data_IF_622219422182
#
_entry.id   IF_622219422182
#
_cell.length_a   1.000
_cell.length_b   1.000
_cell.length_c   1.000
_cell.angle_alpha   90.00
_cell.angle_beta   90.00
_cell.angle_gamma   90.00
#
_symmetry.space_group_name_H-M   'P 1'
#
loop_
_entity.id
_entity.type
_entity.pdbx_description
1 polymer ?
#
# COMPACT_ATOMS: atom_id res chain seq x y z
N UNK A 1 15.40 27.52 39.03
CA UNK A 1 15.95 26.23 38.95
C UNK A 1 15.69 26.27 37.26
N UNK A 2 16.55 24.99 36.63
CA UNK A 2 16.10 25.25 35.44
C UNK A 2 15.26 23.34 35.06
N UNK A 3 15.17 24.00 33.86
CA UNK A 3 13.82 22.40 33.31
C UNK A 3 14.37 21.10 33.56
N UNK A 4 15.63 20.61 33.33
CA UNK A 4 16.14 19.25 33.83
C UNK A 4 16.26 19.36 35.38
N UNK A 5 16.44 20.47 36.41
CA UNK A 5 16.44 19.74 37.71
C UNK A 5 15.26 19.73 38.19
N UNK A 6 13.53 20.57 37.45
CA UNK A 6 12.27 20.38 37.45
C UNK A 6 11.78 18.96 37.61
N UNK A 7 12.33 18.33 36.13
CA UNK A 7 12.27 17.07 35.68
C UNK A 7 12.18 16.10 36.94
N UNK A 8 13.50 16.42 37.43
CA UNK A 8 14.22 15.19 38.48
C UNK A 8 13.37 14.88 39.39
N UNK A 9 12.91 16.20 39.74
CA UNK A 9 12.22 16.53 41.04
C UNK A 9 10.20 16.30 40.90
N UNK A 10 10.02 16.45 39.62
CA UNK A 10 8.58 15.84 39.30
C UNK A 10 7.93 15.26 40.02
N UNK A 11 8.43 14.15 40.26
CA UNK A 11 7.77 12.90 40.83
C UNK A 11 7.58 12.81 42.15
N UNK A 12 8.59 13.31 43.09
CA UNK A 12 8.87 13.93 44.27
C UNK A 12 7.89 15.17 44.72
N UNK A 13 7.49 16.02 43.99
CA UNK A 13 6.91 16.71 43.85
C UNK A 13 4.96 16.72 43.71
N UNK A 14 4.68 15.56 43.05
CA UNK A 14 3.73 14.73 43.04
C UNK A 14 3.34 14.08 43.96
N UNK A 15 4.27 13.50 44.51
CA UNK A 15 4.21 12.46 45.69
C UNK A 15 4.25 12.93 47.23
N UNK A 16 3.85 14.41 47.06
CA UNK A 16 4.46 15.41 47.98
C UNK A 16 5.37 15.13 49.22
N UNK A 17 6.49 14.81 48.60
CA UNK A 17 7.87 14.46 49.50
C UNK A 17 8.97 15.30 49.25
N UNK A 18 8.42 16.90 48.54
CA UNK A 18 9.66 17.59 48.55
C UNK A 18 9.72 18.33 49.92
N UNK A 19 11.37 18.67 50.28
CA UNK A 19 11.86 19.55 51.27
C UNK A 19 10.71 20.89 51.20
N UNK A 20 10.40 21.78 51.89
CA UNK A 20 10.21 22.94 52.10
C UNK A 20 10.57 23.95 50.97
N UNK A 21 12.47 24.04 50.51
CA UNK A 21 12.94 24.87 50.46
C UNK A 21 12.82 24.24 48.85
N UNK A 22 12.48 22.95 47.94
CA UNK A 22 12.31 22.19 47.28
C UNK A 22 11.24 22.83 46.20
N UNK A 23 10.30 22.83 47.30
CA UNK A 23 8.87 22.75 46.69
C UNK A 23 8.75 24.51 46.32
N UNK A 24 9.64 25.53 47.26
CA UNK A 24 9.65 26.96 46.83
C UNK A 24 10.19 27.02 45.39
N UNK A 25 11.37 26.68 45.03
CA UNK A 25 12.31 26.58 44.31
C UNK A 25 11.34 26.22 42.78
N UNK A 26 10.95 25.22 43.23
CA UNK A 26 9.70 24.61 42.22
C UNK A 26 8.32 25.24 41.60
N UNK A 27 8.40 26.09 42.49
CA UNK A 27 6.92 27.11 42.54
C UNK A 27 7.37 28.31 41.63
N UNK A 28 8.56 28.73 42.09
CA UNK A 28 9.10 29.81 41.27
C UNK A 28 9.45 29.63 39.87
N UNK A 29 10.09 28.31 40.13
CA UNK A 29 10.24 28.01 38.48
C UNK A 29 8.99 27.87 37.64
N UNK A 30 8.22 27.43 37.94
CA UNK A 30 6.64 27.34 37.28
C UNK A 30 5.90 28.89 36.82
N UNK A 31 6.33 29.83 37.45
CA UNK A 31 5.65 30.91 37.77
C UNK A 31 6.97 31.19 36.15
N UNK A 32 8.01 30.93 35.77
CA UNK A 32 8.78 31.80 35.06
C UNK A 32 8.77 30.49 34.35
N UNK A 33 8.64 29.33 34.09
CA UNK A 33 8.47 28.32 32.60
C UNK A 33 7.20 28.06 32.54
N UNK A 34 6.48 28.28 31.46
CA UNK A 34 5.21 27.94 30.87
C UNK A 34 4.88 26.55 30.52
N UNK A 35 5.91 25.79 30.09
CA UNK A 35 6.10 24.31 29.46
C UNK A 35 6.21 23.53 31.07
N UNK A 36 6.90 23.49 31.78
CA UNK A 36 7.00 23.27 33.28
C UNK A 36 5.66 23.03 33.81
N UNK A 37 5.18 24.35 33.92
CA UNK A 37 3.65 24.40 34.58
C UNK A 37 2.57 23.79 33.76
N UNK A 38 2.71 23.23 32.95
CA UNK A 38 1.30 22.84 31.61
C UNK A 38 1.89 21.00 31.80
N UNK A 39 2.81 20.81 31.87
CA UNK A 39 3.03 19.38 32.36
C UNK A 39 2.73 19.14 33.60
N UNK A 40 3.30 19.92 35.15
CA UNK A 40 2.95 19.91 36.00
C UNK A 40 0.88 20.01 36.13
N UNK A 41 0.27 20.91 35.29
CA UNK A 41 -0.96 21.22 35.51
C UNK A 41 -1.65 19.53 35.29
N UNK A 42 -0.77 18.69 33.47
CA UNK A 42 -1.11 17.47 32.90
C UNK A 42 -1.00 16.48 34.13
N UNK A 43 -0.21 16.68 35.24
CA UNK A 43 -0.29 15.28 36.04
C UNK A 43 -0.90 15.49 37.08
N UNK A 44 -1.33 17.06 37.48
CA UNK A 44 -1.82 17.47 38.62
C UNK A 44 -3.29 17.37 38.82
N UNK A 45 -3.72 17.78 37.39
CA UNK A 45 -4.86 17.65 37.24
C UNK A 45 -5.48 16.15 37.02
N UNK A 46 -6.58 15.54 38.35
CA UNK A 46 -6.50 14.39 38.98
C UNK A 46 -6.64 13.13 37.98
N UNK A 47 -6.41 12.30 38.30
CA UNK A 47 -6.88 10.95 37.63
C UNK A 47 -8.01 10.40 38.32
N UNK A 48 -8.53 11.04 39.38
CA UNK A 48 -10.18 11.04 39.56
C UNK A 48 -10.99 12.08 39.11
N UNK A 49 -10.49 11.62 37.80
CA UNK A 49 -12.38 12.03 37.25
C UNK A 49 -12.49 11.49 36.02
N UNK A 50 -11.40 10.28 36.11
CA UNK A 50 -12.13 9.27 35.17
C UNK A 50 -12.56 7.98 36.11
N UNK A 51 -14.05 8.06 35.56
CA UNK A 51 -14.58 6.45 36.76
C UNK A 51 -13.80 5.59 36.89
N UNK A 52 -14.09 4.33 37.40
CA UNK A 52 -13.00 3.28 37.82
C UNK A 52 -12.96 2.67 36.17
N UNK A 53 -14.27 2.97 35.52
CA UNK A 53 -14.64 2.42 34.29
C UNK A 53 -13.80 3.05 33.06
N UNK A 54 -13.48 4.11 33.27
CA UNK A 54 -12.40 4.98 32.17
C UNK A 54 -10.71 4.52 32.25
N UNK A 55 -11.04 4.27 33.78
CA UNK A 55 -9.69 4.15 34.09
C UNK A 55 -9.05 2.84 33.49
N UNK A 56 -9.88 1.82 34.13
CA UNK A 56 -9.69 0.14 33.58
C UNK A 56 -9.52 0.70 31.69
N UNK A 57 -10.38 1.17 31.29
CA UNK A 57 -10.59 1.62 29.47
C UNK A 57 -9.23 1.94 29.41
N UNK A 58 -9.00 3.01 29.81
CA UNK A 58 -7.47 3.79 28.91
C UNK A 58 -6.14 2.88 29.66
N UNK A 59 -6.24 1.95 31.27
CA UNK A 59 -5.35 1.44 30.75
C UNK A 59 -5.22 0.42 30.12
N UNK A 60 -6.57 -0.08 29.87
CA UNK A 60 -6.34 -1.17 28.59
C UNK A 60 -5.99 -0.98 27.50
N UNK A 61 -6.33 0.06 26.89
CA UNK A 61 -5.57 0.77 25.57
C UNK A 61 -4.16 1.32 26.20
N UNK A 62 -3.76 1.75 27.09
CA UNK A 62 -2.53 1.46 27.03
C UNK A 62 -1.52 0.50 27.04
N UNK A 63 -1.56 -0.62 27.97
CA UNK A 63 -1.37 -1.94 27.78
C UNK A 63 -1.62 -2.38 26.39
N UNK A 64 -2.54 -2.43 25.66
CA UNK A 64 -2.71 -2.87 24.31
C UNK A 64 -1.90 -2.30 23.05
N UNK A 65 -1.40 -1.07 23.44
CA UNK A 65 -0.80 -0.37 22.63
C UNK A 65 0.77 -0.70 22.98
N UNK A 66 1.05 -0.67 23.86
CA UNK A 66 2.56 -0.89 24.50
C UNK A 66 2.78 -2.50 24.90
N UNK A 67 2.10 -3.28 25.33
CA UNK A 67 2.66 -4.42 25.05
C UNK A 67 2.23 -5.37 23.91
N UNK A 68 1.61 -4.86 23.13
CA UNK A 68 0.96 -5.19 22.04
C UNK A 68 -0.13 -6.01 22.02
N UNK A 69 -0.90 -6.68 21.26
CA UNK A 69 -2.05 -7.51 21.16
C UNK A 69 -1.65 -9.04 22.42
N UNK A 70 -2.10 -9.14 23.01
CA UNK A 70 -1.95 -10.82 24.05
C UNK A 70 -2.38 -11.77 23.12
N UNK A 71 -3.10 -11.79 21.68
CA UNK A 71 -3.27 -12.38 20.83
C UNK A 71 -1.79 -12.72 20.24
N UNK A 72 -1.28 -11.74 20.08
CA UNK A 72 0.03 -12.09 18.97
C UNK A 72 0.98 -12.08 19.72
N UNK A 73 1.16 -11.82 21.06
CA UNK A 73 2.81 -12.75 21.53
C UNK A 73 2.52 -14.30 21.78
N UNK A 74 0.62 -14.40 21.99
CA UNK A 74 0.28 -15.98 21.55
C UNK A 74 0.88 -16.72 20.86
N UNK A 75 0.57 -15.75 19.42
CA UNK A 75 0.90 -16.64 18.37
C UNK A 75 2.12 -17.22 17.73
N UNK A 76 2.72 -15.82 18.45
CA UNK A 76 4.18 -16.41 18.26
C UNK A 76 4.49 -17.46 19.51
N UNK A 77 4.39 -17.58 20.38
CA UNK A 77 4.35 -18.92 21.53
C UNK A 77 3.57 -19.94 21.13
N UNK A 78 2.64 -20.11 20.38
CA UNK A 78 1.31 -21.36 20.18
C UNK A 78 2.25 -22.55 19.80
N UNK A 79 3.26 -22.66 18.51
CA UNK A 79 4.19 -23.28 17.84
C UNK A 79 4.84 -24.29 19.20
N UNK A 80 5.55 -23.36 19.64
CA UNK A 80 5.89 -24.06 21.02
C UNK A 80 5.38 -25.24 21.86
N UNK A 81 4.33 -24.13 22.11
CA UNK A 81 3.17 -24.98 22.77
C UNK A 81 2.76 -26.15 22.46
N UNK A 82 2.55 -25.98 20.95
CA UNK A 82 1.88 -27.72 20.77
C UNK A 82 3.06 -28.39 20.68
N UNK A 83 3.95 -28.56 20.32
CA UNK A 83 5.07 -29.35 20.55
C UNK A 83 5.99 -29.44 21.55
N UNK A 84 4.88 -28.82 22.88
CA UNK A 84 5.90 -29.51 24.03
C UNK A 84 6.89 -28.63 24.43
N UNK A 85 7.40 -27.37 23.76
CA UNK A 85 8.41 -27.20 24.12
C UNK A 85 8.34 -25.50 25.42
N UNK A 86 7.38 -25.19 25.13
CA UNK A 86 7.35 -23.96 26.27
C UNK A 86 7.93 -24.38 27.72
N UNK A 87 8.71 -23.02 28.00
CA UNK A 87 8.31 -23.34 29.86
C UNK A 87 7.58 -22.88 30.47
N UNK A 88 7.17 -23.44 31.54
CA UNK A 88 6.34 -23.31 32.94
C UNK A 88 6.01 -22.18 32.72
N UNK A 89 6.36 -20.80 32.75
CA UNK A 89 5.61 -19.64 32.94
C UNK A 89 4.96 -19.43 31.83
N UNK A 90 5.38 -19.79 30.41
CA UNK A 90 4.37 -19.37 29.45
C UNK A 90 3.44 -19.98 28.81
N UNK A 91 3.69 -21.41 30.10
CA UNK A 91 2.65 -22.24 29.51
C UNK A 91 1.50 -21.73 30.48
N UNK A 92 1.62 -21.30 31.76
CA UNK A 92 0.57 -20.56 32.45
C UNK A 92 -0.04 -19.69 31.48
N UNK A 93 0.47 -18.79 31.30
CA UNK A 93 0.07 -17.71 30.39
C UNK A 93 -0.80 -18.38 28.85
N UNK A 94 -0.23 -19.23 28.49
CA UNK A 94 -0.82 -19.18 27.02
C UNK A 94 -2.28 -20.17 27.72
N UNK A 95 -1.99 -21.05 28.69
CA UNK A 95 -3.50 -21.56 29.24
C UNK A 95 -4.49 -20.86 29.31
N UNK A 96 -4.10 -19.88 30.01
CA UNK A 96 -5.05 -18.40 31.36
C UNK A 96 -5.77 -18.06 29.55
N UNK A 97 -5.01 -17.49 28.98
CA UNK A 97 -5.26 -16.89 27.49
C UNK A 97 -6.13 -18.18 26.62
N UNK A 98 -5.95 -19.21 26.66
CA UNK A 98 -6.80 -19.98 25.45
C UNK A 98 -8.31 -20.26 26.11
N UNK A 99 -8.04 -20.04 27.57
CA UNK A 99 -9.13 -20.43 28.28
C UNK A 99 -10.83 -18.88 27.97
N UNK A 100 -10.00 -17.95 27.76
CA UNK A 100 -11.07 -16.59 27.40
C UNK A 100 -11.00 -16.04 26.33
N UNK A 101 -10.21 -17.01 25.38
CA UNK A 101 -9.82 -16.34 23.72
C UNK A 101 -10.00 -17.69 22.68
N UNK A 102 -11.40 -17.20 22.38
CA UNK A 102 -11.69 -18.21 21.41
C UNK A 102 -11.24 -18.83 19.91
N UNK A 103 -10.61 -17.21 19.70
CA UNK A 103 -9.89 -16.83 18.06
C UNK A 103 -8.96 -17.50 18.49
N UNK A 104 -8.01 -17.51 19.26
CA UNK A 104 -6.47 -18.43 19.83
C UNK A 104 -6.70 -19.72 20.06
N UNK A 105 -7.96 -20.32 20.50
CA UNK A 105 -8.50 -21.41 20.84
C UNK A 105 -8.68 -21.95 19.33
N UNK A 106 -9.31 -21.56 18.86
CA UNK A 106 -9.78 -22.02 17.26
C UNK A 106 -8.21 -22.14 16.06
N UNK A 107 -7.43 -21.73 16.63
CA UNK A 107 -5.78 -20.93 16.02
C UNK A 107 -5.59 -22.22 16.24
N UNK A 108 -4.83 -22.56 18.02
CA UNK A 108 -4.38 -23.44 18.00
C UNK A 108 -5.02 -25.20 17.81
N UNK A 109 -6.42 -24.94 17.76
CA UNK A 109 -6.73 -26.38 17.06
C UNK A 109 -6.54 -26.60 15.56
N UNK A 110 -6.52 -25.26 15.15
CA UNK A 110 -6.30 -25.58 13.21
C UNK A 110 -4.71 -25.61 13.35
N UNK A 111 -3.53 -25.47 13.94
CA UNK A 111 -1.84 -25.65 14.24
C UNK A 111 -2.14 -27.65 14.69
N UNK A 112 -2.75 -27.59 15.66
CA UNK A 112 -2.30 -28.91 16.37
C UNK A 112 -2.75 -30.48 15.07
N UNK A 113 -3.77 -29.88 14.15
CA UNK A 113 -4.64 -30.70 13.39
C UNK A 113 -3.65 -30.54 12.38
N UNK A 114 -2.87 -29.33 11.76
CA UNK A 114 -1.56 -29.02 10.73
C UNK A 114 -0.75 -30.04 11.02
N UNK A 115 -0.21 -30.23 12.13
CA UNK A 115 0.85 -30.57 12.42
C UNK A 115 0.93 -32.21 12.39
N UNK A 116 -0.49 -32.81 12.84
CA UNK A 116 -0.69 -34.41 12.53
C UNK A 116 -0.73 -34.34 11.26
N UNK A 117 -1.56 -33.79 10.10
CA UNK A 117 -0.86 -33.76 8.80
C UNK A 117 0.17 -33.79 8.47
N UNK A 118 0.79 -32.59 8.69
CA UNK A 118 2.00 -32.62 8.19
C UNK A 118 3.14 -34.08 8.17
N UNK A 119 2.98 -34.33 9.90
CA UNK A 119 3.70 -35.91 10.52
C UNK A 119 3.24 -36.87 9.76
N UNK A 120 1.82 -36.96 9.18
CA UNK A 120 1.81 -38.07 8.41
C UNK A 120 2.01 -38.06 6.65
N UNK A 121 2.60 -36.95 6.35
CA UNK A 121 2.73 -36.70 4.82
C UNK A 121 4.83 -36.61 5.06
N UNK A 122 5.23 -36.81 6.25
CA UNK A 122 6.86 -36.90 6.37
C UNK A 122 7.24 -38.25 6.10
N UNK A 123 6.31 -39.06 6.37
CA UNK A 123 6.34 -40.28 6.03
C UNK A 123 6.51 -40.69 4.49
N UNK A 124 6.18 -40.17 3.69
CA UNK A 124 6.64 -40.51 2.36
C UNK A 124 8.26 -40.04 1.93
N UNK A 125 8.68 -40.75 1.47
CA UNK A 125 9.90 -40.74 1.20
C UNK A 125 10.06 -40.88 -0.02
N UNK A 126 10.30 -39.51 -0.74
CA UNK A 126 10.39 -39.49 -2.45
C UNK A 126 11.08 -40.39 -2.97
N UNK A 127 10.52 -40.81 -3.69
CA UNK A 127 11.28 -41.07 -4.46
C UNK A 127 12.59 -40.51 -5.39
N UNK A 128 13.81 -40.77 -5.47
CA UNK A 128 15.01 -40.20 -6.10
C UNK A 128 15.18 -39.33 -6.99
N UNK A 129 14.44 -40.25 -7.82
CA UNK A 129 13.71 -39.13 -9.69
C UNK A 129 12.87 -38.29 -8.86
N UNK A 130 11.97 -38.27 -8.36
CA UNK A 130 11.23 -36.81 -7.66
C UNK A 130 12.22 -36.04 -7.43
N UNK A 131 13.07 -36.32 -6.35
CA UNK A 131 13.98 -35.13 -6.17
C UNK A 131 15.00 -34.58 -7.38
N UNK A 132 14.93 -35.76 -8.38
CA UNK A 132 15.92 -35.20 -9.09
C UNK A 132 15.06 -34.30 -10.36
N UNK A 133 14.25 -34.86 -10.43
CA UNK A 133 12.82 -33.64 -11.00
C UNK A 133 12.75 -32.35 -10.93
N UNK A 134 12.27 -32.39 -9.50
CA UNK A 134 12.33 -31.32 -8.82
C UNK A 134 13.35 -30.25 -9.12
N UNK A 135 14.56 -30.40 -8.76
CA UNK A 135 15.60 -29.86 -8.77
C UNK A 135 16.27 -29.45 -10.32
N UNK A 136 15.81 -30.26 -11.30
CA UNK A 136 16.18 -30.25 -12.84
C UNK A 136 14.94 -28.67 -13.02
N UNK A 137 13.46 -28.97 -12.26
CA UNK A 137 12.81 -27.75 -12.70
C UNK A 137 13.42 -26.71 -11.91
N UNK A 138 13.83 -26.48 -10.63
CA UNK A 138 13.83 -25.80 -10.03
C UNK A 138 15.26 -24.81 -9.69
N UNK A 139 16.65 -25.65 -9.96
CA UNK A 139 17.73 -25.34 -9.90
C UNK A 139 18.27 -25.02 -11.36
N UNK A 140 17.56 -25.42 -12.59
CA UNK A 140 18.14 -25.28 -14.03
C UNK A 140 18.16 -23.61 -14.35
N UNK A 141 18.87 -22.62 -13.63
CA UNK A 141 18.83 -21.76 -14.28
C UNK A 141 19.09 -22.30 -15.89
N UNK A 142 18.10 -20.63 -16.38
CA UNK A 142 18.57 -20.81 -18.07
C UNK A 142 19.86 -21.04 -18.51
N UNK A 143 20.53 -21.73 -19.08
CA UNK A 143 21.43 -21.81 -19.68
C UNK A 143 21.66 -20.37 -20.74
N UNK A 144 22.84 -19.44 -20.45
CA UNK A 144 23.29 -18.77 -20.68
C UNK A 144 23.65 -18.45 -22.21
N UNK A 145 23.59 -19.65 -23.32
CA UNK A 145 23.43 -19.84 -24.37
C UNK A 145 22.51 -20.08 -25.06
N UNK A 146 21.05 -19.88 -24.11
CA UNK A 146 20.04 -19.60 -24.81
C UNK A 146 18.73 -18.05 -25.01
N UNK A 147 19.82 -17.33 -24.50
CA UNK A 147 19.48 -15.64 -24.22
C UNK A 147 20.45 -15.13 -25.69
N UNK A 148 20.97 -15.83 -26.88
CA UNK A 148 21.67 -15.12 -27.75
C UNK A 148 20.87 -15.46 -29.02
N UNK A 149 20.02 -16.71 -28.89
CA UNK A 149 19.08 -16.73 -30.05
C UNK A 149 17.93 -16.72 -30.21
N UNK A 150 17.17 -16.07 -29.04
CA UNK A 150 15.40 -16.47 -29.26
C UNK A 150 15.29 -15.25 -29.44
N UNK A 151 14.31 -14.96 -30.86
CA UNK A 151 13.39 -14.10 -31.06
C UNK A 151 12.63 -13.94 -30.19
N UNK A 152 12.72 -12.31 -29.86
CA UNK A 152 11.53 -12.05 -28.73
C UNK A 152 9.98 -12.46 -28.59
N UNK A 153 9.91 -13.27 -29.28
CA UNK A 153 8.70 -13.93 -29.18
C UNK A 153 8.78 -15.09 -28.10
N UNK A 154 9.91 -16.21 -28.17
CA UNK A 154 10.34 -16.95 -26.98
C UNK A 154 10.90 -16.71 -25.23
N UNK A 155 11.04 -14.94 -25.31
CA UNK A 155 11.66 -14.42 -24.49
C UNK A 155 9.89 -14.24 -23.40
N UNK A 156 9.01 -13.62 -24.15
CA UNK A 156 7.78 -13.62 -23.43
C UNK A 156 7.33 -14.85 -23.27
N UNK A 157 7.18 -15.34 -24.42
CA UNK A 157 6.09 -16.90 -23.67
C UNK A 157 7.02 -17.78 -22.53
N UNK A 158 8.22 -17.22 -22.08
CA UNK A 158 9.12 -18.20 -21.20
C UNK A 158 8.94 -17.60 -20.03
N UNK A 159 8.80 -15.86 -19.86
CA UNK A 159 8.15 -15.36 -19.06
C UNK A 159 6.63 -15.51 -18.86
N UNK A 160 5.48 -15.36 -19.52
CA UNK A 160 4.46 -15.60 -19.07
C UNK A 160 4.08 -16.77 -18.12
N UNK A 161 4.55 -18.30 -18.67
CA UNK A 161 4.76 -19.22 -18.51
C UNK A 161 5.19 -19.47 -16.86
N UNK A 162 6.22 -18.58 -16.44
CA UNK A 162 6.94 -18.24 -15.05
C UNK A 162 5.73 -17.54 -14.36
N UNK A 163 5.25 -16.36 -14.42
CA UNK A 163 4.45 -16.10 -14.10
C UNK A 163 3.13 -16.57 -13.55
N UNK A 164 2.50 -17.20 -14.83
CA UNK A 164 1.40 -18.31 -14.51
C UNK A 164 1.63 -19.46 -13.64
N UNK A 165 2.81 -19.58 -13.37
CA UNK A 165 2.97 -20.72 -11.80
C UNK A 165 2.74 -20.26 -11.03
N UNK A 166 2.88 -18.66 -10.47
CA UNK A 166 2.49 -18.22 -9.27
C UNK A 166 1.25 -18.16 -8.38
N UNK A 167 1.16 -18.96 -7.82
CA UNK A 167 -0.55 -18.23 -7.09
C UNK A 167 -1.16 -17.57 -6.91
N UNK A 168 -0.32 -16.14 -6.42
CA UNK A 168 -0.88 -15.05 -6.70
C UNK A 168 -1.05 -14.37 -7.91
N UNK A 169 -0.75 -15.26 -8.89
CA UNK A 169 -0.87 -14.23 -10.35
C UNK A 169 -2.63 -14.10 -11.23
N UNK A 170 -3.17 -15.19 -10.63
CA UNK A 170 -4.59 -14.96 -11.13
C UNK A 170 -5.18 -13.63 -10.17
N UNK A 171 -5.07 -13.18 -8.95
CA UNK A 171 -5.45 -12.57 -8.57
C UNK A 171 -5.01 -10.67 -8.98
N UNK A 172 -3.53 -10.77 -9.31
CA UNK A 172 -2.61 -9.88 -9.59
C UNK A 172 -3.84 -9.39 -11.03
N UNK A 173 -3.24 -10.30 -11.92
CA UNK A 173 -3.63 -9.97 -13.25
C UNK A 173 -5.93 -9.71 -13.62
N UNK A 174 -6.32 -10.42 -12.30
CA UNK A 174 -7.92 -9.59 -12.06
C UNK A 174 -8.16 -8.13 -11.32
N UNK A 175 -6.92 -7.93 -10.55
CA UNK A 175 -7.30 -6.71 -9.49
C UNK A 175 -6.09 -5.68 -11.28
N UNK A 176 -5.29 -6.31 -11.90
CA UNK A 176 -4.79 -4.72 -13.28
C UNK A 176 -5.88 -5.19 -14.09
N UNK A 177 -6.52 -5.94 -14.66
CA UNK A 177 -7.87 -5.72 -15.71
C UNK A 177 -8.79 -5.41 -14.47
N UNK A 178 -9.53 -5.11 -13.79
CA UNK A 178 -10.45 -4.60 -12.98
C UNK A 178 -9.81 -3.35 -12.91
N UNK A 179 -8.62 -2.45 -13.01
CA UNK A 179 -8.15 -1.01 -12.71
C UNK A 179 -7.89 -0.84 -14.20
N UNK A 180 -7.78 -1.50 -15.67
CA UNK A 180 -7.83 -1.11 -16.55
C UNK A 180 -9.04 -0.61 -17.25
N UNK A 181 -10.06 -1.12 -16.45
CA UNK A 181 -11.86 -1.17 -16.52
C UNK A 181 -12.18 -0.32 -15.93
N UNK A 182 -11.78 -0.06 -14.60
CA UNK A 182 -12.19 1.26 -13.90
C UNK A 182 -11.69 2.85 -14.53
N UNK A 183 -10.80 2.47 -15.13
CA UNK A 183 -9.85 3.59 -15.73
C UNK A 183 -10.79 3.75 -16.96
N UNK A 184 -10.97 2.75 -17.99
CA UNK A 184 -11.53 2.67 -19.40
C UNK A 184 -13.37 3.27 -18.97
N UNK A 185 -13.84 2.96 -17.79
CA UNK A 185 -14.84 3.36 -17.89
C UNK A 185 -15.17 4.73 -17.05
N UNK A 186 -14.13 5.35 -16.45
CA UNK A 186 -14.48 6.40 -15.61
C UNK A 186 -13.46 7.41 -16.73
N UNK A 187 -12.52 7.39 -17.52
CA UNK A 187 -11.76 8.30 -17.90
C UNK A 187 -12.86 8.56 -19.11
N UNK A 188 -13.05 7.05 -19.76
CA UNK A 188 -13.55 7.52 -21.43
C UNK A 188 -15.18 7.54 -21.76
N UNK A 189 -15.91 7.71 -20.27
CA UNK A 189 -16.99 7.92 -19.57
C UNK A 189 -17.76 7.38 -20.67
N UNK A 190 -17.92 5.73 -20.60
CA UNK A 190 -18.77 5.12 -21.79
C UNK A 190 -19.89 5.45 -20.88
N UNK A 191 -21.14 6.37 -21.40
CA UNK A 191 -22.41 5.85 -21.20
C UNK A 191 -23.00 5.09 -21.54
N UNK A 192 -23.85 3.72 -20.48
CA UNK A 192 -24.27 2.72 -21.30
C UNK A 192 -25.81 3.53 -21.10
N UNK A 193 -26.15 4.40 -22.27
CA UNK A 193 -27.67 4.11 -22.46
C UNK A 193 -28.04 3.14 -23.10
N UNK A 194 -28.87 2.79 -22.13
CA UNK A 194 -30.22 2.37 -22.36
C UNK A 194 -30.93 2.52 -21.07
N UNK A 195 -31.97 3.57 -21.78
CA UNK A 195 -33.29 3.97 -20.97
C UNK A 195 -33.57 3.85 -19.64
N UNK A 196 -33.73 5.28 -18.96
CA UNK A 196 -35.09 5.68 -18.84
C UNK A 196 -34.38 6.87 -17.94
N UNK A 197 -35.23 8.16 -18.08
CA UNK A 197 -35.28 9.39 -17.45
C UNK A 197 -34.64 10.13 -16.69
N UNK A 198 -33.87 11.08 -17.16
CA UNK A 198 -32.65 12.21 -16.59
C UNK A 198 -33.10 13.17 -15.51
N UNK A 199 -34.81 12.67 -15.74
CA UNK A 199 -35.60 13.59 -14.44
C UNK A 199 -35.33 13.30 -12.98
N UNK A 200 -35.03 11.83 -13.10
CA UNK A 200 -34.82 11.84 -11.72
C UNK A 200 -33.50 11.40 -10.62
N UNK A 201 -32.85 11.59 -11.25
CA UNK A 201 -31.32 12.07 -10.59
C UNK A 201 -30.99 13.58 -9.89
N UNK A 202 -31.60 14.21 -9.36
CA UNK A 202 -32.02 15.35 -8.44
C UNK A 202 -31.56 14.96 -6.97
N UNK A 203 -30.63 13.53 -6.99
CA UNK A 203 -31.02 12.93 -5.61
C UNK A 203 -29.16 12.54 -5.64
N UNK A 204 -28.29 13.09 -5.14
CA UNK A 204 -26.51 12.91 -5.15
C UNK A 204 -25.80 12.34 -6.03
N UNK A 205 -25.52 14.08 -6.75
CA UNK A 205 -24.42 13.82 -7.26
C UNK A 205 -23.06 13.88 -6.25
N UNK A 206 -22.05 12.38 -6.20
CA UNK A 206 -21.04 11.95 -6.02
C UNK A 206 -20.28 13.52 -5.87
N UNK A 207 -19.99 14.37 -6.43
CA UNK A 207 -19.31 15.91 -6.74
C UNK A 207 -19.38 16.53 -5.85
N UNK A 208 -21.01 17.03 -5.84
CA UNK A 208 -21.53 17.68 -4.50
C UNK A 208 -21.34 17.36 -2.97
N UNK A 209 -21.54 15.96 -3.05
CA UNK A 209 -21.52 15.45 -1.70
C UNK A 209 -19.92 15.54 -1.05
N UNK A 210 -18.75 15.20 -2.02
CA UNK A 210 -17.25 15.38 -1.94
C UNK A 210 -17.01 17.50 -1.76
N UNK A 211 -17.97 17.91 -2.57
CA UNK A 211 -17.66 19.37 -2.49
C UNK A 211 -18.55 19.88 -0.86
N UNK A 212 -19.41 19.37 -0.60
CA UNK A 212 -20.04 19.75 0.64
C UNK A 212 -18.64 19.11 2.03
N UNK A 213 -18.34 17.83 2.06
CA UNK A 213 -17.38 17.59 2.80
C UNK A 213 -16.23 18.24 2.43
N UNK A 214 -15.83 18.97 1.90
CA UNK A 214 -14.48 19.64 1.56
C UNK A 214 -14.48 21.40 1.97
N UNK A 215 -15.97 22.05 1.95
CA UNK A 215 -16.48 23.14 2.30
C UNK A 215 -16.48 22.98 3.93
N UNK A 216 -16.58 22.18 4.71
CA UNK A 216 -16.55 21.60 6.11
C UNK A 216 -15.78 21.61 6.97
N UNK A 217 -14.75 21.55 6.43
CA UNK A 217 -13.18 21.57 6.97
C UNK A 217 -12.44 23.33 6.57
N UNK A 218 -13.33 23.90 6.99
CA UNK A 218 -12.39 25.35 6.58
C UNK A 218 -11.25 25.46 7.79
N UNK A 219 -11.49 25.38 9.07
CA UNK A 219 -10.32 25.49 9.72
C UNK A 219 -9.44 24.99 9.73
N UNK A 220 -9.15 24.00 9.29
CA UNK A 220 -8.09 22.74 8.77
C UNK A 220 -7.32 23.60 7.55
N UNK A 221 -7.83 25.04 7.08
CA UNK A 221 -7.01 25.10 5.85
C UNK A 221 -6.21 25.55 6.09
N UNK A 222 -6.12 27.04 6.57
CA UNK A 222 -5.31 27.37 7.37
C UNK A 222 -3.96 27.11 7.34
N UNK A 223 -4.13 26.28 8.29
CA UNK A 223 -3.01 25.20 8.78
C UNK A 223 -2.51 24.81 7.51
N UNK A 224 -3.29 23.65 6.72
CA UNK A 224 -2.42 23.37 5.94
C UNK A 224 -1.77 24.19 4.78
N UNK A 225 -2.75 24.76 4.22
CA UNK A 225 -2.25 26.05 3.33
C UNK A 225 -0.82 26.88 4.16
N UNK A 226 -0.98 26.94 4.74
CA UNK A 226 0.65 27.80 5.24
C UNK A 226 1.45 26.75 5.45
N UNK A 227 1.43 25.62 5.73
CA UNK A 227 2.35 24.57 5.72
C UNK A 227 2.65 23.90 4.41
N UNK A 228 2.10 23.94 3.52
CA UNK A 228 2.32 23.56 1.95
C UNK A 228 2.60 24.60 1.27
N UNK A 229 2.38 25.79 2.08
CA UNK A 229 3.41 27.05 0.80
C UNK A 229 4.42 26.80 1.11
N UNK A 230 5.05 26.78 2.68
CA UNK A 230 6.20 27.00 3.09
C UNK A 230 7.43 25.81 2.29
N UNK A 231 6.48 24.51 1.95
CA UNK A 231 7.44 23.66 2.08
C UNK A 231 7.19 23.54 0.09
N UNK A 232 6.25 24.29 -0.16
CA UNK A 232 6.13 24.71 -1.73
C UNK A 232 7.67 25.21 -2.34
N UNK A 233 7.20 26.62 -1.72
CA UNK A 233 8.31 27.54 -2.36
C UNK A 233 9.56 27.12 -1.65
N UNK A 234 10.07 26.18 -0.88
CA UNK A 234 11.25 25.62 -0.73
C UNK A 234 11.84 24.33 -1.30
N UNK A 235 10.51 23.61 -1.85
CA UNK A 235 11.16 22.46 -2.97
C UNK A 235 10.27 22.57 -3.95
N UNK A 236 9.22 22.87 -3.98
CA UNK A 236 8.07 22.66 -5.15
C UNK A 236 8.91 23.71 -6.19
N UNK A 237 9.24 24.91 -5.88
CA UNK A 237 9.86 26.08 -6.83
C UNK A 237 10.86 25.84 -7.77
N UNK A 238 11.76 24.78 -7.48
CA UNK A 238 13.06 24.59 -7.92
C UNK A 238 12.34 23.45 -8.47
N UNK A 239 11.76 22.30 -8.52
CA UNK A 239 11.84 21.37 -9.40
C UNK A 239 10.48 21.55 -10.07
N UNK A 240 9.30 22.69 -9.65
CA UNK A 240 8.75 22.90 -10.97
C UNK A 240 9.89 23.58 -11.93
N UNK A 241 10.68 24.28 -11.65
CA UNK A 241 11.26 24.87 -13.10
C UNK A 241 12.30 23.51 -13.63
N UNK A 242 12.52 22.64 -13.12
CA UNK A 242 13.27 21.57 -13.53
C UNK A 242 12.53 20.32 -14.10
N UNK A 243 11.35 20.23 -13.77
CA UNK A 243 10.52 19.40 -14.38
C UNK A 243 9.21 20.27 -15.37
N UNK A 244 9.75 21.70 -15.50
CA UNK A 244 8.56 22.04 -16.58
C UNK A 244 9.26 21.98 -17.70
N UNK A 245 10.74 22.22 -17.65
CA UNK A 245 10.87 21.93 -19.48
C UNK A 245 11.24 20.27 -19.83
N UNK A 246 11.06 19.22 -18.33
CA UNK A 246 11.07 18.02 -18.89
C UNK A 246 9.27 17.83 -19.22
N UNK A 247 8.78 18.25 -18.88
CA UNK A 247 7.21 18.31 -19.01
C UNK A 247 6.62 18.86 -20.33
N UNK A 248 7.65 19.87 -20.92
CA UNK A 248 7.05 20.19 -22.12
C UNK A 248 7.57 19.45 -23.01
N UNK A 249 9.07 18.75 -22.47
CA UNK A 249 9.21 17.38 -23.75
C UNK A 249 8.29 16.09 -23.93
N UNK A 250 7.89 15.98 -22.43
CA UNK A 250 6.97 14.94 -21.76
C UNK A 250 6.08 15.19 -22.83
N UNK A 251 5.05 16.78 -22.78
CA UNK A 251 4.21 16.59 -23.44
C UNK A 251 4.21 16.73 -24.73
N UNK A 252 5.15 16.93 -25.03
CA UNK A 252 5.33 17.13 -26.82
C UNK A 252 5.57 15.43 -27.14
N UNK A 253 5.91 14.85 -26.58
CA UNK A 253 6.56 13.20 -26.80
C UNK A 253 5.15 12.15 -26.54
N UNK A 254 3.99 13.16 -25.72
CA UNK A 254 3.03 12.39 -25.48
C UNK A 254 1.75 12.42 -26.07
N UNK A 255 1.67 14.20 -27.08
CA UNK A 255 0.92 14.48 -28.31
C UNK A 255 1.23 13.83 -29.15
N UNK A 256 2.64 13.33 -29.37
CA UNK A 256 3.16 12.80 -30.34
C UNK A 256 2.98 11.37 -30.39
N UNK A 257 2.49 10.77 -29.06
CA UNK A 257 2.61 9.14 -28.49
C UNK A 257 1.03 8.68 -29.17
N UNK A 258 -0.09 9.98 -28.74
CA UNK A 258 -1.40 10.08 -28.39
C UNK A 258 -1.97 10.06 -29.62
N UNK A 259 -1.23 10.71 -30.54
CA UNK A 259 -1.62 10.93 -32.34
C UNK A 259 -1.25 9.69 -32.91
N UNK A 260 -0.05 9.42 -32.36
CA UNK A 260 0.02 7.80 -32.92
C UNK A 260 -0.92 6.07 -31.96
N UNK A 261 -1.52 6.79 -31.17
CA UNK A 261 -2.32 6.18 -30.29
C UNK A 261 -3.89 6.32 -30.93
N UNK A 262 -3.91 7.12 -31.28
CA UNK A 262 -5.57 7.60 -32.25
C UNK A 262 -5.59 7.03 -33.86
N UNK A 263 -4.21 7.37 -34.27
CA UNK A 263 -3.94 6.51 -35.41
C UNK A 263 -4.15 4.83 -35.34
N UNK A 264 -3.66 3.92 -34.32
CA UNK A 264 -3.73 2.75 -34.03
C UNK A 264 -4.96 2.75 -33.56
N UNK A 265 -6.03 3.38 -32.68
CA UNK A 265 -7.41 3.14 -32.46
C UNK A 265 -8.04 3.42 -33.74
N UNK A 266 -7.70 4.44 -34.72
CA UNK A 266 -8.95 4.28 -36.11
C UNK A 266 -8.03 2.84 -36.62
N UNK A 267 -7.24 2.41 -36.76
CA UNK A 267 -7.26 1.10 -37.47
C UNK A 267 -7.42 -0.16 -36.58
N UNK A 268 -7.45 -0.54 -35.41
CA UNK A 268 -7.73 -1.26 -34.01
C UNK A 268 -9.30 -1.12 -34.34
N UNK A 269 -10.23 -0.09 -34.92
CA UNK A 269 -11.57 0.34 -34.96
C UNK A 269 -12.11 -0.66 -36.00
N UNK A 270 -11.56 -0.31 -37.39
CA UNK A 270 -11.42 -0.53 -38.55
C UNK A 270 -11.34 -2.33 -38.73
N UNK A 271 -10.40 -2.85 -37.92
CA UNK A 271 -10.20 -4.30 -37.72
C UNK A 271 -10.87 -4.95 -37.14
N UNK A 272 -11.56 -4.64 -36.02
CA UNK A 272 -12.41 -4.83 -34.96
C UNK A 272 -14.24 -4.98 -36.16
N UNK A 273 -14.46 -4.16 -36.77
CA UNK A 273 -15.99 -3.99 -37.89
C UNK A 273 -15.35 -4.83 -38.84
N UNK A 274 -14.31 -5.56 -39.48
CA UNK A 274 -14.03 -6.23 -40.52
C UNK A 274 -13.84 -7.93 -39.65
N UNK A 275 -13.58 -7.83 -38.47
CA UNK A 275 -13.78 -9.35 -37.92
C UNK A 275 -14.99 -9.28 -37.02
N UNK A 276 -16.08 -9.02 -37.07
CA UNK A 276 -17.49 -8.63 -36.77
C UNK A 276 -17.82 -9.13 -37.76
N UNK A 277 -17.60 -8.43 -38.86
CA UNK A 277 -18.10 -9.11 -40.51
C UNK A 277 -17.67 -10.60 -40.98
N UNK A 278 -17.01 -10.99 -40.28
CA UNK A 278 -16.01 -12.30 -40.55
C UNK A 278 -14.88 -11.98 -41.41
N UNK A 279 -14.50 -11.15 -41.95
CA UNK A 279 -13.83 -10.21 -43.23
C UNK A 279 -12.15 -10.60 -43.04
N UNK A 280 -11.84 -12.07 -42.41
CA UNK A 280 -10.37 -11.67 -42.31
C UNK A 280 -9.13 -11.47 -42.75
N UNK A 281 -9.18 -11.20 -44.08
CA UNK A 281 -8.64 -10.72 -45.48
C UNK A 281 -8.50 -9.10 -44.88
N UNK A 282 -9.98 -8.69 -45.41
CA UNK A 282 -9.25 -7.44 -44.98
C UNK A 282 -9.32 -7.12 -43.39
N UNK A 283 -9.39 -7.95 -42.40
CA UNK A 283 -8.86 -7.59 -41.01
C UNK A 283 -7.28 -7.52 -40.98
N UNK A 284 -6.80 -8.49 -41.64
CA UNK A 284 -5.56 -9.03 -41.42
C UNK A 284 -4.73 -7.67 -42.40
N UNK A 285 -5.70 -6.86 -43.68
CA UNK A 285 -4.89 -5.78 -44.24
C UNK A 285 -5.28 -4.39 -43.24
N UNK A 286 -6.09 -4.21 -42.33
CA UNK A 286 -5.91 -2.97 -41.62
C UNK A 286 -4.73 -3.31 -40.69
N UNK A 287 -4.63 -4.40 -40.00
CA UNK A 287 -3.44 -4.64 -38.96
C UNK A 287 -1.91 -4.41 -39.33
N UNK A 288 -1.75 -4.73 -40.58
CA UNK A 288 -0.87 -4.52 -41.68
C UNK A 288 -0.26 -3.61 -41.71
N UNK A 289 -1.60 -2.39 -42.58
CA UNK A 289 -1.29 -0.92 -42.89
C UNK A 289 -0.98 -0.06 -41.70
N UNK A 290 -1.82 -0.53 -40.28
CA UNK A 290 -1.48 -0.15 -38.60
C UNK A 290 0.16 0.16 -38.92
N UNK A 291 0.73 -0.94 -38.76
CA UNK A 291 1.99 -1.53 -38.63
C UNK A 291 3.07 -0.52 -39.32
N UNK A 292 3.08 -0.51 -41.41
CA UNK A 292 3.60 0.09 -41.43
C UNK A 292 3.39 1.50 -41.45
N UNK A 293 1.83 1.99 -41.14
CA UNK A 293 2.10 3.37 -40.61
C UNK A 293 2.78 3.86 -39.27
N UNK A 294 2.47 3.19 -38.05
CA UNK A 294 3.51 3.23 -36.90
C UNK A 294 5.01 3.02 -37.01
N UNK A 295 5.19 2.12 -37.89
CA UNK A 295 7.06 2.14 -38.29
C UNK A 295 7.29 3.91 -38.80
N UNK A 296 6.51 4.03 -39.96
CA UNK A 296 7.39 5.03 -40.52
C UNK A 296 7.50 6.25 -39.84
N UNK A 297 6.30 6.55 -38.72
CA UNK A 297 5.96 7.66 -37.85
C UNK A 297 7.39 7.21 -37.23
N UNK A 298 7.81 5.90 -36.29
CA UNK A 298 8.78 6.24 -35.51
C UNK A 298 10.10 6.61 -36.29
N UNK A 299 9.84 5.59 -37.24
CA UNK A 299 11.22 6.45 -37.93
C UNK A 299 11.60 8.08 -38.37
N UNK A 300 10.25 8.57 -38.67
CA UNK A 300 10.36 10.10 -38.40
C UNK A 300 11.00 10.84 -37.36
N UNK A 301 10.68 10.35 -36.16
CA UNK A 301 11.02 10.94 -34.88
C UNK A 301 12.15 10.51 -34.27
N UNK A 302 12.39 9.11 -34.51
CA UNK A 302 14.33 9.23 -34.44
C UNK A 302 14.66 9.96 -35.74
N UNK A 303 14.35 10.15 -36.68
CA UNK A 303 15.25 11.13 -37.78
C UNK A 303 15.15 12.65 -37.27
N UNK A 304 13.98 13.21 -36.65
CA UNK A 304 13.79 14.69 -35.98
C UNK A 304 15.16 14.56 -34.83
N UNK A 305 14.76 13.41 -33.89
CA UNK A 305 16.00 13.34 -32.79
C UNK A 305 17.60 13.30 -33.10
N UNK A 306 17.86 12.67 -34.14
CA UNK A 306 18.88 13.01 -34.75
C UNK A 306 19.04 14.39 -35.37
N UNK A 307 18.52 15.09 -35.94
CA UNK A 307 18.54 16.49 -36.48
C UNK A 307 18.93 17.26 -35.37
N UNK A 308 17.91 17.38 -34.27
CA UNK A 308 17.77 17.96 -33.40
C UNK A 308 19.03 17.88 -32.36
N UNK A 309 19.54 16.95 -32.68
CA UNK A 309 21.41 16.60 -32.17
C UNK A 309 22.65 17.51 -32.68
N UNK A 310 22.62 18.05 -33.58
CA UNK A 310 23.69 18.27 -34.60
C UNK A 310 23.90 20.08 -33.94
N UNK A 311 25.02 20.27 -33.08
CA UNK A 311 25.01 21.79 -33.02
C UNK A 311 25.49 23.28 -33.80
#
# INVERSE_FOLDING_TARGET
>A
MDCAAFEKILDRLLGDRLSHAEDQAAREHMVECEHCREVYRLFKTEPDLLSDETQAELTGAILEQTTGSPCRRLEELLCDHIEGNLDPTNEELVAHHLERCDNCTLLKNILANLSEDLRSMAEIQPDSRFVMDVLDRTIYKPSLKSRVTGTVTGAVSGWWSRQIRRPRFPLEVAYSFAMILFILFNIFGFPFEGNSDPAARAGTNPIESVSQAWQANEPARGRIADFGGSVWERTGVPLAKETGNLWDAFVETGDKLLDTASIGGSYAGKAGVSVIKGNFIETWQHITEMKKTISQRWKGIEKDKEESTEP
#
